data_IF_556662857553
#
_entry.id   IF_556662857553
#
_cell.length_a   1.000
_cell.length_b   1.000
_cell.length_c   1.000
_cell.angle_alpha   90.00
_cell.angle_beta   90.00
_cell.angle_gamma   90.00
#
_symmetry.space_group_name_H-M   'P 1'
#
loop_
_entity.id
_entity.type
_entity.pdbx_description
1 polymer ?
#
# COMPACT_ATOMS: atom_id res chain seq x y z
N UNK A 1 46.51 6.92 40.21
CA UNK A 1 44.94 6.55 40.17
C UNK A 1 44.49 7.34 39.01
N UNK A 2 44.22 6.77 37.79
CA UNK A 2 43.91 7.14 36.63
C UNK A 2 42.39 6.70 36.62
N UNK A 3 41.29 7.45 36.87
CA UNK A 3 39.99 7.54 36.12
C UNK A 3 39.67 7.74 35.30
N UNK A 4 39.86 6.61 34.44
CA UNK A 4 39.27 6.36 32.47
C UNK A 4 37.84 6.36 33.32
N UNK A 5 37.20 7.52 33.36
CA UNK A 5 35.81 7.38 32.72
C UNK A 5 35.73 7.33 31.56
N UNK A 6 35.44 6.05 31.10
CA UNK A 6 34.67 5.79 29.57
C UNK A 6 33.59 6.37 29.92
N UNK A 7 33.08 7.37 29.07
CA UNK A 7 32.11 8.04 28.71
C UNK A 7 31.60 7.04 27.44
N UNK A 8 30.70 6.49 27.81
CA UNK A 8 29.82 5.64 26.94
C UNK A 8 28.86 6.96 26.14
N UNK A 9 29.13 7.32 24.88
CA UNK A 9 28.43 8.44 24.29
C UNK A 9 26.80 7.86 24.72
N UNK A 10 25.87 8.54 25.16
CA UNK A 10 24.54 8.20 25.41
C UNK A 10 24.21 8.15 24.08
N UNK A 11 23.36 7.10 23.56
CA UNK A 11 22.96 7.03 22.07
C UNK A 11 21.58 7.32 22.21
N UNK A 12 21.05 8.44 21.72
CA UNK A 12 19.80 8.82 21.64
C UNK A 12 19.04 8.25 20.79
N UNK A 13 18.26 7.82 20.21
CA UNK A 13 17.39 7.03 19.31
C UNK A 13 16.64 8.03 18.11
N UNK A 14 17.13 8.18 16.90
CA UNK A 14 16.54 8.86 16.44
C UNK A 14 15.47 8.54 15.58
N UNK A 15 14.44 9.52 14.68
CA UNK A 15 13.24 9.03 14.36
C UNK A 15 13.09 7.79 12.80
N UNK A 16 14.80 8.02 12.38
CA UNK A 16 15.00 7.08 11.84
C UNK A 16 15.26 5.65 11.85
N UNK A 17 15.93 5.55 13.26
CA UNK A 17 16.25 4.23 13.98
C UNK A 17 14.54 3.66 14.54
N UNK A 18 13.93 4.54 15.06
CA UNK A 18 12.82 3.90 15.50
C UNK A 18 12.11 3.51 14.43
N UNK A 19 11.89 4.19 13.25
CA UNK A 19 10.91 3.91 11.76
C UNK A 19 11.61 2.46 11.48
N UNK A 20 13.19 2.46 11.08
CA UNK A 20 14.20 1.22 10.56
C UNK A 20 13.65 0.26 11.61
N UNK A 21 13.37 0.00 12.92
CA UNK A 21 12.81 -0.80 13.68
C UNK A 21 11.65 -1.24 14.32
N UNK A 22 10.34 -0.29 13.41
CA UNK A 22 9.31 -0.56 13.29
C UNK A 22 9.02 -1.50 11.71
N UNK A 23 9.83 -1.17 10.56
CA UNK A 23 9.45 -2.32 9.49
C UNK A 23 10.21 -3.13 10.09
N UNK A 24 11.28 -3.58 10.58
CA UNK A 24 11.65 -4.60 11.05
C UNK A 24 10.87 -5.48 12.05
N UNK A 25 9.87 -4.95 12.56
CA UNK A 25 8.91 -5.63 13.18
C UNK A 25 7.75 -6.16 12.39
N UNK A 26 7.31 -4.85 11.75
CA UNK A 26 6.34 -5.09 11.01
C UNK A 26 6.33 -6.23 9.62
N UNK A 27 7.47 -6.52 9.13
CA UNK A 27 8.21 -7.60 8.45
C UNK A 27 8.20 -8.61 9.36
N UNK A 28 8.26 -8.63 10.57
CA UNK A 28 7.87 -9.76 11.60
C UNK A 28 6.68 -10.40 11.31
N UNK A 29 6.06 -9.43 11.91
CA UNK A 29 4.37 -9.57 12.43
C UNK A 29 4.09 -9.99 11.11
N UNK A 30 4.09 -9.72 9.84
CA UNK A 30 3.96 -10.40 8.21
C UNK A 30 4.21 -11.64 8.29
N UNK A 31 5.29 -12.17 8.54
CA UNK A 31 5.42 -13.49 8.45
C UNK A 31 4.55 -14.15 9.40
N UNK A 32 4.07 -14.19 10.63
CA UNK A 32 3.00 -14.99 11.21
C UNK A 32 1.59 -14.40 11.50
N UNK A 33 0.61 -13.99 10.24
CA UNK A 33 -0.20 -13.61 10.76
C UNK A 33 -1.25 -14.25 10.67
N UNK A 34 -1.25 -15.71 11.45
CA UNK A 34 -1.89 -16.86 11.75
C UNK A 34 -1.64 -17.02 13.56
N UNK A 35 -0.72 -16.38 14.19
CA UNK A 35 -1.19 -16.53 15.32
C UNK A 35 -1.77 -15.54 16.23
N UNK A 36 -1.88 -16.46 17.16
CA UNK A 36 -2.93 -16.15 18.00
C UNK A 36 -2.35 -14.27 18.14
N UNK A 37 -0.91 -13.68 18.38
CA UNK A 37 -0.50 -12.71 18.56
C UNK A 37 -0.55 -11.35 17.78
N UNK A 38 -0.96 -11.80 16.35
CA UNK A 38 -0.59 -11.20 15.20
C UNK A 38 -1.53 -9.83 15.46
N UNK A 39 -1.90 -9.06 16.48
CA UNK A 39 -3.08 -8.19 16.52
C UNK A 39 -2.31 -7.27 17.55
N UNK A 40 -1.37 -8.10 18.38
CA UNK A 40 -0.46 -7.62 19.53
C UNK A 40 0.67 -7.23 18.79
N UNK A 41 1.07 -7.98 17.98
CA UNK A 41 2.32 -7.41 17.11
C UNK A 41 2.21 -6.29 16.43
N UNK A 42 1.16 -5.77 15.89
CA UNK A 42 1.09 -4.84 14.75
C UNK A 42 0.98 -4.00 15.87
N UNK A 43 0.28 -3.93 16.92
CA UNK A 43 0.34 -3.15 17.89
C UNK A 43 1.20 -2.38 18.02
N UNK A 44 2.45 -3.44 19.02
CA UNK A 44 3.57 -3.41 19.26
C UNK A 44 4.52 -2.50 18.10
N UNK A 45 4.29 -2.94 16.38
CA UNK A 45 5.17 -2.10 15.46
C UNK A 45 4.31 -0.78 15.69
N UNK A 46 2.82 -0.47 15.59
CA UNK A 46 2.26 0.99 15.10
C UNK A 46 3.05 2.09 16.29
N UNK A 47 3.82 1.40 17.62
CA UNK A 47 4.12 2.27 18.38
C UNK A 47 5.64 2.81 18.17
N UNK A 48 5.85 2.28 17.41
CA UNK A 48 7.67 2.61 16.82
C UNK A 48 7.23 4.02 16.07
N UNK A 49 6.47 3.16 14.95
CA UNK A 49 5.94 4.46 13.88
C UNK A 49 5.51 5.80 14.54
N UNK A 50 4.50 5.46 15.75
CA UNK A 50 4.36 6.67 16.61
C UNK A 50 5.27 7.25 17.22
N UNK A 51 6.31 7.03 18.00
CA UNK A 51 7.47 7.16 18.53
C UNK A 51 8.03 8.02 17.33
N UNK A 52 8.73 7.42 16.03
CA UNK A 52 9.36 8.29 15.21
C UNK A 52 8.65 9.79 14.75
N UNK A 53 7.12 9.46 14.38
CA UNK A 53 6.41 11.03 14.31
C UNK A 53 6.46 11.71 15.39
N UNK A 54 6.39 11.31 17.24
CA UNK A 54 6.62 12.10 18.00
C UNK A 54 8.10 12.83 18.06
N UNK A 55 8.82 11.73 17.62
CA UNK A 55 10.59 12.36 17.57
C UNK A 55 10.69 13.46 16.75
N UNK A 56 10.21 13.59 15.18
CA UNK A 56 10.18 14.03 14.59
C UNK A 56 8.99 14.51 13.21
N UNK A 57 8.05 15.11 13.40
CA UNK A 57 6.52 15.40 12.55
C UNK A 57 6.95 15.36 11.24
N UNK A 58 7.95 15.86 11.11
CA UNK A 58 8.30 15.61 9.55
C UNK A 58 8.78 14.45 8.60
N UNK A 59 9.09 13.87 9.93
CA UNK A 59 9.50 12.32 8.79
C UNK A 59 8.74 11.16 8.57
N UNK A 60 8.57 11.80 7.12
CA UNK A 60 7.93 10.88 5.94
C UNK A 60 7.70 9.63 6.52
N UNK A 61 8.26 8.55 6.41
CA UNK A 61 8.03 7.48 5.93
C UNK A 61 7.80 6.74 7.80
N UNK A 62 8.09 7.77 9.17
CA UNK A 62 7.19 7.04 10.14
C UNK A 62 5.91 7.36 10.29
N UNK A 63 4.87 8.29 9.29
CA UNK A 63 3.66 8.42 8.62
C UNK A 63 3.05 6.93 7.90
N UNK A 64 4.20 6.72 6.81
CA UNK A 64 3.61 5.83 6.14
C UNK A 64 3.91 4.77 6.77
N UNK A 65 4.89 3.95 7.23
CA UNK A 65 4.92 2.82 8.77
C UNK A 65 3.32 2.95 9.54
N UNK A 66 2.74 3.76 9.99
CA UNK A 66 1.78 4.41 10.58
C UNK A 66 0.55 3.70 9.83
N UNK A 67 0.61 4.32 8.49
CA UNK A 67 -0.46 3.88 7.42
C UNK A 67 -0.24 2.66 7.29
N UNK A 68 0.37 1.92 7.08
CA UNK A 68 0.80 0.33 6.31
C UNK A 68 -0.25 -0.29 7.60
N UNK A 69 0.43 0.09 9.11
CA UNK A 69 0.13 -1.24 10.03
C UNK A 69 -1.18 -1.05 10.26
N UNK A 70 -2.18 0.38 10.57
CA UNK A 70 -3.61 0.35 10.56
C UNK A 70 -4.23 -0.14 9.58
N UNK A 71 -3.33 -0.35 8.51
CA UNK A 71 -4.33 -1.03 7.42
C UNK A 71 -4.28 -2.18 8.10
N UNK A 72 -2.89 -3.25 8.19
CA UNK A 72 -2.82 -4.30 9.02
C UNK A 72 -3.94 -4.51 9.84
N UNK A 73 -3.64 -3.98 10.90
CA UNK A 73 -5.02 -4.11 12.22
C UNK A 73 -6.21 -4.02 12.10
N UNK A 74 -6.79 -3.04 10.86
CA UNK A 74 -7.94 -3.66 10.40
C UNK A 74 -8.89 -4.71 9.80
N UNK A 75 -7.77 -6.14 8.97
CA UNK A 75 -7.75 -7.45 9.39
C UNK A 75 -8.18 -7.56 10.44
N UNK A 76 -8.23 -7.69 11.62
CA UNK A 76 -8.48 -8.42 12.88
C UNK A 76 -9.66 -7.57 13.59
N UNK A 77 -10.46 -6.82 12.75
CA UNK A 77 -11.28 -6.60 13.39
C UNK A 77 -12.81 -6.84 12.85
N UNK A 78 -13.88 -6.88 13.32
CA UNK A 78 -15.58 -7.44 12.44
C UNK A 78 -15.67 -6.28 11.82
N UNK A 79 -15.93 -6.47 10.36
CA UNK A 79 -16.32 -5.44 9.14
C UNK A 79 -17.25 -4.74 9.45
N UNK A 80 -18.48 -5.05 10.10
CA UNK A 80 -19.23 -4.40 10.11
C UNK A 80 -19.82 -3.29 11.51
N UNK A 81 -18.47 -2.94 12.09
CA UNK A 81 -19.24 -1.95 13.20
C UNK A 81 -17.95 -0.87 13.59
N UNK A 82 -15.92 -0.96 13.09
CA UNK A 82 -15.37 -0.09 13.18
C UNK A 82 -14.35 0.40 12.07
N UNK A 83 -14.33 0.88 11.45
CA UNK A 83 -13.37 1.65 10.35
C UNK A 83 -12.46 2.45 11.02
N UNK A 84 -12.18 2.79 12.25
CA UNK A 84 -11.14 3.85 12.71
C UNK A 84 -9.83 3.02 12.43
N UNK A 85 -9.50 1.88 12.20
CA UNK A 85 -8.20 1.49 11.85
C UNK A 85 -7.69 2.30 10.32
N UNK A 86 -8.77 2.22 9.79
CA UNK A 86 -8.79 2.40 8.21
C UNK A 86 -8.21 4.02 7.85
N UNK A 87 -9.36 4.42 8.74
CA UNK A 87 -9.94 6.03 8.63
C UNK A 87 -8.08 6.17 9.51
N UNK A 88 -7.94 5.83 10.26
CA UNK A 88 -6.36 6.32 10.92
C UNK A 88 -5.33 6.36 10.31
N UNK A 89 -5.49 4.83 8.77
CA UNK A 89 -4.48 4.65 7.81
C UNK A 89 -4.55 5.81 7.10
N UNK A 90 -5.45 6.16 6.72
CA UNK A 90 -5.88 7.21 5.52
C UNK A 90 -5.22 8.81 6.61
N UNK A 91 -5.50 9.22 7.42
CA UNK A 91 -4.88 10.30 8.20
C UNK A 91 -3.48 9.67 8.20
N UNK A 92 -2.78 8.88 8.40
CA UNK A 92 -1.13 9.21 8.66
C UNK A 92 -0.67 9.09 6.83
N UNK A 93 -1.48 8.53 5.82
CA UNK A 93 -0.65 8.54 5.03
C UNK A 93 -1.03 10.00 4.64
N UNK A 94 -2.07 10.32 4.65
CA UNK A 94 -2.15 12.08 4.29
C UNK A 94 -1.59 12.88 4.78
N UNK A 95 -0.77 12.21 6.18
CA UNK A 95 0.00 13.09 7.14
C UNK A 95 1.08 13.24 6.15
N UNK A 96 1.91 12.14 5.81
CA UNK A 96 3.39 11.36 5.64
C UNK A 96 3.08 12.20 4.09
N UNK A 97 1.99 12.52 3.32
CA UNK A 97 1.84 12.56 2.11
C UNK A 97 2.19 14.14 2.07
N UNK A 98 3.31 14.63 1.08
CA UNK A 98 4.26 15.63 1.26
C UNK A 98 5.11 16.62 1.87
N UNK A 99 5.79 15.37 2.86
CA UNK A 99 6.86 15.42 3.78
C UNK A 99 7.97 15.03 2.93
N UNK A 100 9.14 15.61 3.08
CA UNK A 100 10.72 15.42 2.49
C UNK A 100 11.33 13.97 2.63
N UNK A 101 11.13 13.33 1.62
CA UNK A 101 11.64 12.01 1.86
C UNK A 101 13.14 11.76 2.44
N UNK A 102 13.33 11.10 3.13
CA UNK A 102 14.94 10.94 3.86
C UNK A 102 15.58 10.31 3.20
N UNK A 103 16.81 11.03 2.79
CA UNK A 103 17.49 11.01 1.46
C UNK A 103 18.56 9.23 1.94
N UNK A 104 18.24 9.13 2.80
CA UNK A 104 19.02 7.93 3.11
C UNK A 104 18.62 6.68 2.65
N UNK A 105 16.76 6.38 2.54
CA UNK A 105 16.00 5.59 1.91
C UNK A 105 16.09 5.57 0.30
N UNK A 106 16.66 4.50 0.04
CA UNK A 106 16.95 4.16 -1.28
C UNK A 106 15.24 3.79 -2.41
N UNK A 107 14.29 3.46 -1.48
CA UNK A 107 13.05 3.61 -2.31
C UNK A 107 12.15 4.69 -2.02
N UNK A 108 11.27 4.74 -2.94
CA UNK A 108 10.21 6.32 -2.54
C UNK A 108 9.01 5.88 -2.27
N UNK A 109 9.49 6.89 -0.73
CA UNK A 109 8.16 6.62 0.48
C UNK A 109 7.10 7.13 0.06
N UNK A 110 7.00 8.33 -1.28
CA UNK A 110 5.56 8.53 -1.38
C UNK A 110 4.82 7.54 -2.37
N UNK A 111 5.63 6.84 -3.36
CA UNK A 111 5.02 5.62 -3.77
C UNK A 111 4.46 4.52 -2.93
N UNK A 112 4.94 4.28 -1.75
CA UNK A 112 4.15 3.69 -1.13
C UNK A 112 2.84 4.25 0.24
N UNK A 113 2.56 4.92 0.05
CA UNK A 113 1.97 6.00 0.59
C UNK A 113 0.80 6.40 -0.20
N UNK A 114 0.69 7.09 -1.68
CA UNK A 114 -0.08 6.17 -2.94
C UNK A 114 -0.51 5.49 -3.02
N UNK A 115 0.16 4.42 -3.07
CA UNK A 115 -0.18 2.88 -3.25
C UNK A 115 -0.93 2.34 -1.68
N UNK A 116 -0.66 2.93 -0.65
CA UNK A 116 -1.20 3.00 0.95
C UNK A 116 -2.98 3.52 0.77
N UNK A 117 -3.00 4.85 0.06
CA UNK A 117 -4.43 5.85 0.32
C UNK A 117 -4.91 4.99 -0.78
N UNK A 118 -4.30 4.45 -2.20
CA UNK A 118 -5.21 3.34 -3.07
C UNK A 118 -5.83 2.43 -2.36
N UNK A 119 -5.26 1.66 -1.79
CA UNK A 119 -5.72 0.32 -1.46
C UNK A 119 -6.85 0.58 0.18
N UNK A 120 -6.52 1.51 0.68
CA UNK A 120 -7.36 2.27 1.81
C UNK A 120 -8.97 2.46 1.39
N UNK A 121 -8.83 3.29 0.97
CA UNK A 121 -9.92 3.81 0.28
C UNK A 121 -11.02 2.93 -0.68
N UNK A 122 -10.33 1.73 -1.44
CA UNK A 122 -10.61 0.62 -1.96
C UNK A 122 -11.73 -0.10 -1.25
N UNK A 123 -11.06 -0.43 0.34
CA UNK A 123 -11.48 -1.13 1.36
C UNK A 123 -12.94 -0.28 1.73
N UNK A 124 -12.86 0.67 1.91
CA UNK A 124 -13.89 1.54 2.21
C UNK A 124 -14.69 1.87 1.20
N UNK A 125 -14.72 1.34 -0.64
CA UNK A 125 -15.47 1.32 -1.35
C UNK A 125 -15.46 2.96 -1.52
N UNK A 126 -14.83 3.51 -1.57
CA UNK A 126 -14.51 4.90 -1.63
C UNK A 126 -13.84 5.04 -3.04
N UNK A 127 -14.69 4.62 -4.36
CA UNK A 127 -14.50 4.57 -5.80
C UNK A 127 -13.39 5.69 -6.06
N UNK A 128 -13.81 7.12 -5.87
CA UNK A 128 -13.49 8.23 -6.45
C UNK A 128 -11.88 8.27 -5.84
N UNK A 129 -11.65 8.36 -4.39
CA UNK A 129 -10.31 8.32 -3.86
C UNK A 129 -9.52 7.56 -4.41
N UNK A 130 -9.62 6.08 -4.35
CA UNK A 130 -9.15 5.12 -5.14
C UNK A 130 -8.84 5.49 -6.50
N UNK A 131 -9.31 6.19 -7.04
CA UNK A 131 -8.99 6.08 -8.60
C UNK A 131 -8.05 7.61 -8.61
N UNK A 132 -8.41 8.65 -7.69
CA UNK A 132 -7.26 9.87 -7.32
C UNK A 132 -6.03 9.31 -6.90
N UNK A 133 -5.79 8.26 -5.87
CA UNK A 133 -4.46 8.48 -5.88
C UNK A 133 -3.92 7.25 -6.22
N UNK A 134 -4.71 6.20 -6.91
CA UNK A 134 -4.16 4.82 -7.85
C UNK A 134 -3.64 5.34 -9.09
N UNK A 135 -4.38 6.47 -9.89
CA UNK A 135 -3.93 7.31 -11.13
C UNK A 135 -2.25 8.24 -10.73
N UNK A 136 -2.52 8.72 -9.29
CA UNK A 136 -0.99 9.36 -9.27
C UNK A 136 -0.24 8.41 -8.76
N UNK A 137 0.20 7.39 -8.68
CA UNK A 137 0.50 6.87 -8.39
C UNK A 137 1.13 5.90 -9.57
N UNK A 138 0.33 5.37 -10.90
CA UNK A 138 0.68 4.95 -11.79
C UNK A 138 1.37 6.46 -12.57
N UNK A 139 0.51 7.56 -12.95
CA UNK A 139 1.43 8.87 -13.26
C UNK A 139 2.86 8.86 -12.52
N UNK A 140 3.25 8.93 -11.76
CA UNK A 140 4.98 9.10 -11.02
C UNK A 140 5.38 7.83 -11.63
N UNK A 141 5.13 6.52 -11.47
CA UNK A 141 6.35 5.39 -12.12
C UNK A 141 5.97 5.46 -13.97
N UNK A 142 4.93 6.02 -14.11
CA UNK A 142 5.33 6.18 -15.62
C UNK A 142 6.32 7.05 -16.16
N UNK A 143 6.50 8.31 -15.37
CA UNK A 143 7.08 9.58 -15.40
C UNK A 143 9.06 9.46 -16.03
N UNK A 144 8.94 7.92 -14.71
CA UNK A 144 10.30 7.53 -14.29
C UNK A 144 10.64 6.60 -15.03
N UNK A 145 10.09 5.58 -15.29
CA UNK A 145 9.45 4.02 -16.18
C UNK A 145 10.22 3.05 -15.43
N UNK A 146 10.03 3.26 -14.07
CA UNK A 146 10.06 2.62 -13.00
C UNK A 146 8.13 1.33 -12.55
N UNK A 147 8.98 0.36 -11.79
CA UNK A 147 7.56 -0.19 -11.24
C UNK A 147 7.96 0.28 -9.74
N UNK A 148 6.73 -0.03 -9.41
CA UNK A 148 6.44 -0.09 -7.95
C UNK A 148 5.84 -1.51 -7.21
N UNK A 149 6.75 -1.65 -6.03
CA UNK A 149 6.88 -2.84 -5.13
C UNK A 149 6.55 -2.58 -3.96
N UNK A 150 5.69 -2.97 -2.83
CA UNK A 150 5.93 -2.63 -1.44
C UNK A 150 7.01 -3.05 -1.11
N UNK A 151 8.55 -2.57 -0.39
CA UNK A 151 9.11 -2.90 0.16
C UNK A 151 9.27 -3.98 1.48
N UNK A 152 8.21 -4.14 2.05
CA UNK A 152 8.06 -4.02 3.71
C UNK A 152 7.30 -5.46 3.82
N UNK A 153 7.73 -6.86 2.37
CA UNK A 153 6.86 -7.84 2.07
C UNK A 153 7.94 -8.88 1.88
N UNK A 154 7.73 -9.84 2.01
CA UNK A 154 8.80 -11.23 1.71
C UNK A 154 8.28 -11.22 0.46
N UNK A 155 9.75 -11.69 -0.58
CA UNK A 155 9.42 -12.40 -2.09
C UNK A 155 9.21 -13.23 -2.15
N UNK A 156 8.69 -14.07 -3.14
CA UNK A 156 8.35 -15.03 -3.52
C UNK A 156 9.88 -15.75 -4.40
N UNK A 157 9.86 -17.03 -4.13
CA UNK A 157 11.34 -18.15 -5.04
C UNK A 157 11.62 -17.20 -6.13
N UNK A 158 10.63 -16.25 -6.48
CA UNK A 158 11.12 -16.30 -7.91
C UNK A 158 11.80 -14.41 -7.93
N UNK A 159 11.44 -13.99 -6.47
CA UNK A 159 11.80 -12.86 -6.14
C UNK A 159 10.91 -11.44 -6.45
N UNK A 160 9.33 -11.74 -6.48
CA UNK A 160 8.08 -11.15 -6.69
C UNK A 160 7.51 -11.07 -5.45
N UNK A 161 7.35 -9.52 -5.43
CA UNK A 161 6.70 -9.00 -4.12
C UNK A 161 5.14 -9.41 -4.45
N UNK A 162 4.95 -9.60 -3.03
CA UNK A 162 3.30 -9.97 -3.04
C UNK A 162 2.10 -8.82 -3.50
N UNK A 163 2.46 -7.32 -3.17
CA UNK A 163 1.74 -6.18 -3.21
C UNK A 163 2.65 -5.71 -4.28
N UNK A 164 2.74 -5.32 -5.46
CA UNK A 164 3.03 -4.51 -6.43
C UNK A 164 1.81 -3.20 -7.30
N UNK A 165 2.45 -2.75 -8.23
CA UNK A 165 1.58 -1.78 -8.81
C UNK A 165 0.25 -2.40 -10.14
N UNK A 166 1.17 -3.83 -9.86
CA UNK A 166 -0.43 -4.69 -11.08
C UNK A 166 -1.41 -5.13 -9.57
N UNK A 167 -1.36 -4.74 -8.37
CA UNK A 167 -2.56 -4.49 -7.62
C UNK A 167 -3.15 -3.23 -7.34
N UNK A 168 -2.50 -2.12 -7.70
CA UNK A 168 -2.93 -0.81 -8.27
C UNK A 168 -3.95 -0.80 -9.22
N UNK A 169 -3.17 -1.80 -9.98
CA UNK A 169 -3.91 -1.53 -12.01
C UNK A 169 -5.27 -2.50 -11.31
N UNK A 170 -5.21 -3.92 -10.60
CA UNK A 170 -6.68 -4.41 -10.40
C UNK A 170 -7.52 -3.50 -9.09
N UNK A 171 -7.31 -2.64 -8.54
CA UNK A 171 -7.86 -2.14 -7.72
C UNK A 171 -8.31 -0.60 -8.97
N UNK A 172 -7.68 -0.46 -9.39
CA UNK A 172 -8.46 0.46 -10.50
C UNK A 172 -9.50 0.64 -11.38
N UNK A 173 -9.05 -0.89 -11.81
CA UNK A 173 -10.15 -1.65 -12.96
C UNK A 173 -11.30 -1.61 -11.71
N UNK A 174 -11.40 -2.39 -10.98
CA UNK A 174 -12.78 -2.61 -10.03
C UNK A 174 -13.39 -1.18 -10.15
N UNK A 175 -12.69 0.08 -9.35
CA UNK A 175 -13.29 1.24 -9.32
C UNK A 175 -13.72 1.96 -9.95
N UNK A 176 -12.65 2.01 -11.65
CA UNK A 176 -13.60 2.71 -12.78
C UNK A 176 -14.59 1.80 -13.19
N UNK A 177 -14.85 0.39 -13.09
CA UNK A 177 -15.95 -0.30 -13.51
C UNK A 177 -17.11 0.07 -13.05
N UNK A 178 -17.29 -0.18 -11.34
CA UNK A 178 -18.26 0.45 -10.50
C UNK A 178 -18.97 1.73 -10.63
N UNK A 179 -18.04 2.74 -10.77
CA UNK A 179 -18.87 3.70 -11.51
C UNK A 179 -18.94 4.31 -12.98
N UNK A 180 -18.93 3.06 -13.99
CA UNK A 180 -18.89 3.09 -15.22
C UNK A 180 -20.21 3.72 -15.69
N UNK A 181 -20.62 4.73 -16.34
CA UNK A 181 -21.60 4.84 -16.60
C UNK A 181 -21.85 5.41 -18.33
N UNK A 182 -20.76 5.42 -19.12
CA UNK A 182 -20.81 5.58 -20.50
C UNK A 182 -19.48 4.24 -21.08
N UNK A 183 -19.88 4.11 -22.58
CA UNK A 183 -18.96 3.07 -22.93
C UNK A 183 -17.05 3.81 -22.82
N UNK A 184 -16.83 4.99 -22.68
CA UNK A 184 -15.64 5.37 -22.72
C UNK A 184 -14.95 5.18 -21.04
N UNK A 185 -15.95 5.23 -19.95
CA UNK A 185 -15.66 5.04 -18.39
C UNK A 185 -14.99 3.24 -18.47
N UNK A 186 -15.89 2.29 -19.25
CA UNK A 186 -15.48 0.61 -19.36
C UNK A 186 -14.62 0.67 -19.90
N UNK A 187 -14.17 1.66 -21.07
CA UNK A 187 -12.66 1.81 -21.67
C UNK A 187 -11.36 1.77 -20.84
N UNK A 188 -11.97 2.69 -19.91
CA UNK A 188 -10.86 3.25 -18.87
C UNK A 188 -10.82 2.11 -18.04
N UNK A 189 -11.64 1.39 -17.13
CA UNK A 189 -11.48 0.37 -16.66
C UNK A 189 -10.46 -0.94 -17.54
N UNK A 190 -10.73 -1.18 -18.62
CA UNK A 190 -10.10 -2.12 -19.48
C UNK A 190 -8.73 -1.62 -20.12
N UNK A 191 -8.91 -0.43 -20.04
CA UNK A 191 -7.06 -0.36 -20.12
C UNK A 191 -6.28 -0.94 -18.71
N UNK A 192 -6.74 -0.97 -17.53
CA UNK A 192 -6.18 -1.90 -16.52
C UNK A 192 -5.85 -3.22 -16.31
N UNK A 193 -7.13 -3.40 -17.00
CA UNK A 193 -7.25 -5.30 -17.26
C UNK A 193 -6.07 -5.29 -18.31
N UNK A 194 -5.89 -4.45 -19.42
CA UNK A 194 -5.09 -5.07 -20.47
C UNK A 194 -3.23 -5.22 -19.99
N UNK A 195 -3.21 -3.57 -19.24
CA UNK A 195 -1.71 -3.24 -18.85
C UNK A 195 -1.31 -4.70 -18.00
N UNK A 196 -2.28 -5.15 -17.03
CA UNK A 196 -2.06 -6.60 -15.82
C UNK A 196 -1.71 -7.18 -17.21
N UNK A 197 -2.57 -7.87 -18.24
CA UNK A 197 -2.82 -9.18 -19.54
C UNK A 197 -0.90 -8.39 -19.53
N UNK A 198 -0.62 -7.28 -20.46
CA UNK A 198 0.55 -7.31 -20.72
C UNK A 198 1.97 -7.68 -19.81
N UNK A 199 1.74 -7.37 -18.56
CA UNK A 199 2.63 -7.43 -17.73
C UNK A 199 2.78 -9.03 -17.03
N UNK A 200 2.09 -9.54 -16.84
CA UNK A 200 1.69 -11.36 -17.15
C UNK A 200 1.66 -11.95 -18.43
N UNK A 201 1.94 -11.63 -19.73
CA UNK A 201 1.93 -12.43 -20.71
C UNK A 201 0.65 -12.76 -20.89
N UNK A 202 -0.26 -12.52 -20.82
CA UNK A 202 -1.95 -13.23 -20.83
C UNK A 202 -2.53 -12.81 -22.34
N UNK A 203 -3.60 -13.68 -22.53
CA UNK A 203 -4.09 -13.20 -24.18
C UNK A 203 -4.85 -11.69 -23.83
N UNK A 204 -4.69 -10.91 -25.00
CA UNK A 204 -5.19 -9.99 -24.92
C UNK A 204 -6.84 -10.01 -24.77
N UNK A 205 -7.76 -8.83 -23.95
CA UNK A 205 -8.91 -9.26 -23.95
C UNK A 205 -9.45 -7.94 -24.70
N UNK A 206 -11.40 -8.34 -24.87
CA UNK A 206 -12.00 -7.41 -25.95
C UNK A 206 -13.54 -7.48 -25.60
N UNK A 207 -14.13 -6.02 -25.53
CA UNK A 207 -16.01 -6.49 -24.82
C UNK A 207 -16.34 -5.44 -25.87
N UNK A 208 -18.13 -5.59 -26.19
CA UNK A 208 -18.16 -4.88 -26.54
C UNK A 208 -19.43 -4.20 -25.41
N UNK A 209 -19.30 -2.85 -24.99
CA UNK A 209 -19.29 -2.14 -23.58
C UNK A 209 -20.80 -1.58 -24.33
N UNK A 210 -21.63 -2.15 -25.64
CA UNK A 210 -22.98 -1.24 -25.56
C UNK A 210 -23.87 -2.53 -25.26
N UNK A 211 -23.41 -3.64 -24.40
CA UNK A 211 -24.42 -4.41 -24.65
C UNK A 211 -23.64 -5.15 -22.94
N UNK A 212 -24.98 -5.48 -22.21
CA UNK A 212 -24.75 -6.22 -20.73
C UNK A 212 -24.01 -7.39 -20.84
N UNK A 213 -23.77 -8.17 -21.88
CA UNK A 213 -23.28 -8.86 -22.00
C UNK A 213 -21.64 -9.12 -21.61
N UNK A 214 -20.80 -7.49 -22.74
CA UNK A 214 -19.77 -7.26 -22.90
C UNK A 214 -19.72 -6.55 -21.61
N UNK A 215 -20.46 -5.76 -20.22
CA UNK A 215 -20.01 -5.33 -19.51
C UNK A 215 -19.80 -6.90 -18.23
N UNK A 216 -20.66 -7.63 -18.25
CA UNK A 216 -19.98 -9.07 -17.48
C UNK A 216 -18.99 -9.19 -17.88
N UNK A 217 -18.92 -9.42 -19.40
CA UNK A 217 -17.55 -10.05 -19.61
C UNK A 217 -16.30 -9.29 -19.02
N UNK A 218 -16.25 -7.80 -18.82
CA UNK A 218 -15.22 -7.10 -17.95
C UNK A 218 -15.30 -7.29 -16.38
N UNK A 219 -16.68 -7.16 -15.79
CA UNK A 219 -16.28 -8.04 -14.78
C UNK A 219 -16.00 -9.33 -14.21
N UNK A 220 -16.41 -10.06 -15.37
CA UNK A 220 -15.83 -11.50 -14.96
C UNK A 220 -14.16 -11.66 -15.14
N UNK A 221 -13.55 -10.38 -16.29
CA UNK A 221 -12.14 -10.80 -16.30
C UNK A 221 -11.51 -10.04 -15.01
N UNK A 222 -11.78 -8.83 -15.11
CA UNK A 222 -11.54 -8.27 -13.62
C UNK A 222 -11.12 -9.26 -12.12
N UNK A 223 -12.73 -10.14 -11.85
CA UNK A 223 -12.66 -11.32 -11.10
C UNK A 223 -11.42 -12.28 -11.60
N UNK A 224 -10.99 -12.33 -12.42
CA UNK A 224 -10.16 -13.92 -13.33
C UNK A 224 -8.62 -13.30 -12.91
N UNK A 225 -8.40 -11.98 -12.90
CA UNK A 225 -6.93 -11.44 -12.57
C UNK A 225 -6.85 -11.11 -11.49
N UNK A 226 -8.03 -10.75 -10.40
CA UNK A 226 -7.76 -10.80 -8.87
C UNK A 226 -7.23 -12.18 -8.57
N UNK A 227 -8.20 -12.99 -8.82
CA UNK A 227 -7.19 -14.40 -8.40
C UNK A 227 -6.09 -15.18 -8.82
N UNK A 228 -5.76 -14.57 -10.03
CA UNK A 228 -3.69 -14.37 -10.87
C UNK A 228 -2.98 -14.17 -9.92
N UNK A 229 -3.55 -12.81 -9.47
CA UNK A 229 -2.71 -11.66 -8.59
C UNK A 229 -2.26 -11.60 -7.41
N UNK A 230 -3.42 -13.07 -6.25
CA UNK A 230 -3.42 -13.14 -5.05
C UNK A 230 -2.15 -14.68 -4.97
#
# INVERSE_FOLDING_TARGET
>A
MLIFAACRKEWTATEEDMTNYGWTLFEQANLDLTSNTAEEDFDDVLKWFEDATKKDTSYQDGYNGMGWTYAKLSMFKIPDDDFNDLNNAIDAFLKGEGKTQNPRIDHNVWHDILAGLTFTYSVLHDDSMTIVWGDSLLSEIEKDRITWAFPHEAVDINGNYPTDYLDVHITLALAKFIRATTIDDFNSSEYHVDAINVAKNLSDFDANYETIVGQQKLAAKIQELQEILR
#
